data_IF_413666096746
#
_entry.id   IF_413666096746
#
_cell.length_a   1.000
_cell.length_b   1.000
_cell.length_c   1.000
_cell.angle_alpha   90.00
_cell.angle_beta   90.00
_cell.angle_gamma   90.00
#
_symmetry.space_group_name_H-M   'P 1'
#
loop_
_entity.id
_entity.type
_entity.pdbx_description
1 polymer ?
#
# COMPACT_ATOMS: atom_id res chain seq x y z
N UNK A 1 -4.79 1.99 -2.31
CA UNK A 1 -5.48 1.41 -3.35
C UNK A 1 -4.20 1.91 -4.33
N UNK A 2 -4.10 1.23 -5.09
CA UNK A 2 -2.94 1.51 -6.43
C UNK A 2 -3.80 2.50 -7.71
N UNK A 3 -3.31 3.29 -7.93
CA UNK A 3 -3.78 3.93 -8.75
C UNK A 3 -3.33 3.57 -10.04
N UNK A 4 -4.60 3.04 -11.44
CA UNK A 4 -4.48 2.02 -12.36
C UNK A 4 -3.58 2.86 -13.46
N UNK A 5 -2.52 2.46 -14.00
CA UNK A 5 -1.64 2.91 -14.96
C UNK A 5 -2.42 2.76 -16.44
N UNK A 6 -2.52 3.94 -17.25
CA UNK A 6 -2.55 4.05 -18.51
C UNK A 6 -1.71 4.27 -19.26
N UNK A 7 -0.88 3.01 -19.96
CA UNK A 7 0.30 3.01 -20.55
C UNK A 7 -0.11 2.78 -22.18
N UNK A 8 0.60 3.25 -22.73
CA UNK A 8 0.62 3.57 -24.57
C UNK A 8 1.45 2.08 -24.64
N UNK A 9 1.30 1.20 -25.47
CA UNK A 9 2.34 -0.48 -25.61
C UNK A 9 3.26 0.16 -26.43
N UNK A 10 2.98 1.08 -27.35
CA UNK A 10 3.97 1.52 -27.90
C UNK A 10 5.49 2.16 -27.19
N UNK A 11 5.16 2.23 -26.07
CA UNK A 11 6.01 3.23 -25.12
C UNK A 11 7.53 1.60 -24.85
N UNK A 12 7.06 0.54 -25.05
CA UNK A 12 8.16 -0.64 -24.97
C UNK A 12 8.67 -1.13 -25.81
N UNK A 13 8.06 -1.07 -27.02
CA UNK A 13 9.21 -0.69 -28.34
C UNK A 13 10.12 0.34 -28.21
N UNK A 14 9.48 1.32 -27.91
CA UNK A 14 10.63 2.46 -27.83
C UNK A 14 11.90 2.13 -26.42
N UNK A 15 11.87 1.22 -26.18
CA UNK A 15 12.45 1.16 -24.37
C UNK A 15 12.60 2.17 -23.77
N UNK A 16 11.25 2.95 -23.75
CA UNK A 16 10.54 3.61 -22.56
C UNK A 16 10.57 2.97 -21.33
N UNK A 17 11.02 3.52 -20.08
CA UNK A 17 11.06 2.60 -19.26
C UNK A 17 10.26 3.39 -17.97
N UNK A 18 9.13 3.03 -17.38
CA UNK A 18 8.85 3.74 -15.95
C UNK A 18 9.56 2.96 -14.57
N UNK A 19 10.22 3.75 -13.87
CA UNK A 19 10.90 3.31 -12.48
C UNK A 19 10.19 4.02 -11.68
N UNK A 20 9.66 2.86 -11.10
CA UNK A 20 8.54 3.43 -9.39
C UNK A 20 9.67 3.60 -8.24
N UNK A 21 8.78 4.75 -7.91
CA UNK A 21 9.52 4.84 -6.52
C UNK A 21 9.33 4.19 -5.85
N UNK A 22 10.07 3.96 -4.64
CA UNK A 22 9.60 3.18 -3.07
C UNK A 22 9.46 4.34 -1.88
N UNK A 23 8.49 4.32 -2.04
CA UNK A 23 8.04 5.56 -0.77
C UNK A 23 8.21 4.96 0.46
N UNK A 24 8.68 5.65 1.39
CA UNK A 24 8.23 5.05 2.84
C UNK A 24 7.18 5.45 3.27
N UNK A 25 7.03 4.51 4.29
CA UNK A 25 6.18 4.13 5.02
C UNK A 25 4.55 5.20 5.58
N UNK A 26 5.33 6.32 5.38
CA UNK A 26 4.25 7.48 5.43
C UNK A 26 4.74 8.90 4.75
N UNK A 27 4.71 8.27 3.79
CA UNK A 27 5.49 9.41 2.34
C UNK A 27 4.45 9.54 1.49
N UNK A 28 4.25 10.80 0.88
CA UNK A 28 3.15 11.14 0.12
C UNK A 28 3.61 10.82 -1.54
N UNK A 29 3.91 9.91 -2.35
CA UNK A 29 4.53 10.36 -3.71
C UNK A 29 3.24 10.61 -4.64
N UNK A 30 4.16 10.81 -6.34
CA UNK A 30 3.32 10.85 -7.37
C UNK A 30 3.32 9.96 -8.11
N UNK A 31 2.76 9.20 -8.35
CA UNK A 31 3.05 7.72 -9.27
C UNK A 31 2.36 8.73 -10.60
N UNK A 32 3.09 7.82 -11.58
CA UNK A 32 2.30 7.83 -13.10
C UNK A 32 1.43 6.84 -13.05
N UNK A 33 0.41 7.87 -13.20
CA UNK A 33 -1.41 7.26 -13.62
C UNK A 33 -1.64 6.90 -15.05
N UNK A 34 -0.76 7.42 -15.89
CA UNK A 34 -0.82 7.70 -17.65
C UNK A 34 0.47 8.17 -18.54
N UNK A 35 0.85 7.13 -18.97
CA UNK A 35 1.71 7.33 -20.28
C UNK A 35 1.20 7.73 -21.84
N UNK A 36 1.17 8.27 -22.83
CA UNK A 36 1.04 8.57 -24.34
C UNK A 36 1.92 9.21 -24.97
N UNK A 37 2.20 7.78 -26.28
CA UNK A 37 2.82 8.79 -27.26
C UNK A 37 2.48 8.83 -28.47
N UNK A 38 2.69 9.68 -29.15
CA UNK A 38 2.44 10.73 -30.47
C UNK A 38 3.27 10.74 -31.31
N UNK A 39 2.94 9.58 -32.44
CA UNK A 39 3.94 9.98 -34.00
C UNK A 39 3.86 11.33 -34.36
N UNK A 40 4.79 11.12 -35.41
CA UNK A 40 4.83 12.04 -36.21
C UNK A 40 3.58 12.90 -37.16
N UNK A 41 2.58 11.90 -37.14
CA UNK A 41 1.90 12.34 -37.87
C UNK A 41 1.24 12.77 -36.58
N UNK A 42 0.27 12.15 -35.42
CA UNK A 42 -0.48 12.61 -34.37
C UNK A 42 0.20 13.75 -33.91
N UNK A 43 0.97 14.10 -33.53
CA UNK A 43 2.57 14.95 -33.33
C UNK A 43 1.61 16.76 -33.83
N UNK A 44 1.50 16.71 -34.83
CA UNK A 44 1.05 17.79 -35.61
C UNK A 44 2.44 18.78 -36.34
N UNK A 45 3.77 17.95 -36.57
CA UNK A 45 4.83 18.40 -36.15
C UNK A 45 5.05 19.16 -35.12
N UNK A 46 5.00 18.69 -33.82
CA UNK A 46 5.55 18.94 -32.39
C UNK A 46 6.68 18.21 -31.78
N UNK A 47 7.23 18.53 -30.76
CA UNK A 47 8.06 17.82 -30.05
C UNK A 47 8.32 17.90 -28.66
N UNK A 48 7.49 17.80 -27.69
CA UNK A 48 6.86 17.97 -26.75
C UNK A 48 6.62 16.82 -25.71
N UNK A 49 7.07 16.98 -24.51
CA UNK A 49 6.97 16.22 -23.08
C UNK A 49 5.84 17.39 -22.45
N UNK A 50 4.40 16.69 -22.39
CA UNK A 50 3.43 17.44 -21.88
C UNK A 50 3.10 16.65 -20.65
N UNK A 51 2.77 17.50 -19.65
CA UNK A 51 2.82 16.53 -18.20
C UNK A 51 1.73 17.12 -17.42
N UNK A 52 0.89 16.88 -16.97
CA UNK A 52 -0.05 17.26 -15.95
C UNK A 52 -0.03 16.62 -14.64
N UNK A 53 -0.17 17.06 -13.24
CA UNK A 53 0.41 16.72 -12.02
C UNK A 53 -1.53 16.82 -11.30
N UNK A 54 -2.09 16.08 -10.92
CA UNK A 54 -3.01 15.74 -9.89
C UNK A 54 -3.09 15.63 -8.57
N UNK A 55 -3.76 15.88 -7.72
CA UNK A 55 -4.15 15.58 -6.55
C UNK A 55 -4.60 14.05 -6.07
N UNK A 56 -4.82 13.56 -5.01
CA UNK A 56 -5.48 12.16 -4.80
C UNK A 56 -6.60 12.10 -5.44
N UNK A 57 -8.02 13.53 -5.68
CA UNK A 57 -8.67 13.74 -5.94
C UNK A 57 -9.23 13.51 -7.82
N UNK A 58 -8.14 13.75 -8.52
CA UNK A 58 -7.76 14.07 -9.83
C UNK A 58 -8.06 15.09 -10.24
N UNK A 59 -7.62 16.40 -9.52
CA UNK A 59 -7.55 17.64 -9.35
C UNK A 59 -6.56 18.21 -10.13
N UNK A 60 -5.97 18.82 -10.98
CA UNK A 60 -4.80 19.59 -11.11
C UNK A 60 -4.23 20.56 -10.06
N UNK A 61 -2.99 19.75 -9.71
CA UNK A 61 -2.49 20.78 -8.65
C UNK A 61 -1.31 22.10 -9.64
N UNK A 62 -1.49 23.24 -9.09
CA UNK A 62 -1.04 24.45 -9.29
C UNK A 62 0.12 24.52 -8.82
N UNK A 63 0.99 25.05 -9.37
CA UNK A 63 2.42 25.53 -8.81
C UNK A 63 3.43 24.25 -8.61
N UNK A 64 2.91 23.18 -8.43
CA UNK A 64 3.59 21.98 -8.32
C UNK A 64 5.13 22.04 -10.13
N UNK A 65 5.97 21.77 -9.13
CA UNK A 65 7.40 21.61 -10.02
C UNK A 65 7.60 20.11 -10.36
N UNK A 66 8.02 20.23 -11.81
CA UNK A 66 7.86 18.79 -12.54
C UNK A 66 9.61 19.23 -13.12
N UNK A 67 10.55 18.11 -12.83
CA UNK A 67 11.98 17.68 -13.37
C UNK A 67 12.23 17.34 -14.67
N UNK A 68 12.21 17.61 -15.82
CA UNK A 68 13.08 17.26 -17.08
C UNK A 68 14.12 17.29 -17.01
N UNK A 69 15.18 15.66 -16.76
CA UNK A 69 16.55 16.07 -17.06
C UNK A 69 17.19 15.49 -18.13
N UNK A 70 18.02 15.97 -18.88
CA UNK A 70 18.96 15.42 -20.02
C UNK A 70 20.20 15.90 -20.49
N UNK A 71 20.84 15.04 -20.78
CA UNK A 71 22.30 15.44 -21.35
C UNK A 71 23.32 16.28 -19.65
N UNK A 72 23.00 15.83 -18.72
CA UNK A 72 23.43 16.26 -17.21
C UNK A 72 22.71 17.74 -16.65
N UNK A 73 21.77 18.26 -17.57
CA UNK A 73 20.94 19.40 -17.14
C UNK A 73 19.68 18.65 -16.31
N UNK A 74 19.31 19.81 -15.72
CA UNK A 74 17.77 19.64 -15.43
C UNK A 74 16.88 20.86 -15.36
N UNK A 75 15.99 20.85 -16.42
CA UNK A 75 15.07 21.84 -16.57
C UNK A 75 13.83 21.52 -15.11
N UNK A 76 13.48 22.91 -14.98
CA UNK A 76 12.66 22.79 -13.60
C UNK A 76 11.28 23.22 -14.39
N UNK A 77 9.86 22.76 -14.64
CA UNK A 77 8.55 23.24 -15.25
C UNK A 77 8.10 23.67 -14.03
N UNK A 78 6.77 24.39 -14.25
CA UNK A 78 5.84 24.52 -13.08
C UNK A 78 4.64 24.66 -13.45
N UNK A 79 3.74 23.91 -13.09
CA UNK A 79 2.14 23.17 -13.44
C UNK A 79 1.33 25.01 -13.18
N UNK A 80 0.29 24.81 -14.86
CA UNK A 80 0.08 26.40 -14.80
C UNK A 80 -1.75 25.65 -14.90
N UNK A 81 -2.43 26.74 -14.59
CA UNK A 81 -3.83 26.63 -14.62
C UNK A 81 -3.93 27.08 -15.98
N UNK A 82 -4.12 25.69 -16.80
CA UNK A 82 -4.37 26.33 -18.65
C UNK A 82 -5.57 25.32 -18.69
N UNK A 83 -6.33 25.49 -19.93
CA UNK A 83 -7.47 24.89 -20.18
C UNK A 83 -7.77 23.74 -20.67
N UNK A 84 -8.42 22.72 -20.28
CA UNK A 84 -8.78 21.53 -20.95
C UNK A 84 -8.68 21.68 -22.60
N UNK A 85 -8.15 21.01 -23.29
CA UNK A 85 -7.49 19.45 -23.14
C UNK A 85 -5.97 19.81 -23.04
N UNK A 86 -5.74 21.03 -22.73
CA UNK A 86 -3.96 21.46 -22.41
C UNK A 86 -3.64 20.69 -21.13
N UNK A 87 -2.21 20.16 -21.12
CA UNK A 87 -1.47 19.87 -20.15
C UNK A 87 -1.03 21.22 -18.91
N UNK A 88 -0.84 20.91 -18.17
CA UNK A 88 -0.49 22.07 -17.19
C UNK A 88 0.57 22.59 -17.40
N UNK A 89 1.90 21.83 -17.88
CA UNK A 89 2.93 21.89 -18.47
C UNK A 89 3.73 21.65 -19.59
N UNK A 90 4.83 21.90 -20.08
CA UNK A 90 5.23 21.06 -21.07
C UNK A 90 6.90 21.56 -21.89
N UNK A 91 7.47 21.28 -22.14
CA UNK A 91 9.09 20.92 -22.69
C UNK A 91 8.73 20.91 -23.89
N UNK A 92 9.72 21.45 -24.88
CA UNK A 92 10.30 20.96 -26.19
C UNK A 92 11.65 20.24 -26.23
N UNK A 93 11.35 19.02 -26.85
CA UNK A 93 12.62 17.80 -26.92
C UNK A 93 13.44 18.34 -28.05
N UNK A 94 14.97 18.48 -28.56
CA UNK A 94 15.68 18.59 -29.40
C UNK A 94 16.32 17.58 -29.09
N UNK A 95 16.92 16.68 -28.38
CA UNK A 95 16.85 15.20 -28.62
C UNK A 95 16.63 14.00 -28.65
N UNK A 96 17.13 13.10 -29.81
CA UNK A 96 16.58 12.01 -29.71
C UNK A 96 16.17 10.95 -28.62
N UNK A 97 15.75 9.52 -28.86
CA UNK A 97 14.85 8.61 -27.95
C UNK A 97 15.86 8.02 -26.90
N UNK A 98 15.72 7.95 -25.82
CA UNK A 98 16.81 7.74 -24.99
C UNK A 98 17.28 8.75 -24.34
N UNK A 99 16.66 10.18 -24.55
CA UNK A 99 17.94 11.25 -23.51
C UNK A 99 17.10 11.89 -22.43
N UNK A 100 16.07 11.90 -22.90
CA UNK A 100 15.08 12.73 -21.38
C UNK A 100 14.74 11.62 -20.41
N UNK A 101 14.12 12.03 -19.27
CA UNK A 101 13.62 11.76 -18.14
C UNK A 101 12.82 12.79 -17.57
N UNK A 102 11.81 12.19 -16.80
CA UNK A 102 10.87 13.24 -16.43
C UNK A 102 9.96 12.47 -14.94
N UNK A 103 10.12 13.80 -13.90
CA UNK A 103 9.53 13.31 -12.84
C UNK A 103 9.22 14.47 -11.91
N UNK A 104 8.10 14.15 -10.73
CA UNK A 104 7.67 15.17 -10.35
C UNK A 104 8.90 15.63 -9.24
N UNK A 105 8.77 16.87 -8.58
CA UNK A 105 9.36 16.66 -7.75
C UNK A 105 9.14 16.62 -6.40
N UNK A 106 10.22 16.06 -5.61
CA UNK A 106 9.73 15.19 -4.41
C UNK A 106 9.72 13.53 -4.60
N UNK A 107 9.36 13.10 -4.19
CA UNK A 107 9.25 11.20 -3.95
C UNK A 107 7.99 11.40 -5.20
N UNK A 108 8.95 10.67 -6.47
CA UNK A 108 8.02 10.56 -7.46
C UNK A 108 8.56 9.25 -8.03
N UNK A 109 7.22 8.78 -9.31
CA UNK A 109 7.77 8.05 -10.20
C UNK A 109 8.69 8.51 -11.28
N UNK A 110 9.83 8.03 -12.10
CA UNK A 110 9.89 8.74 -13.27
C UNK A 110 10.44 8.26 -14.25
N UNK A 111 9.82 8.42 -15.29
CA UNK A 111 9.63 7.92 -16.93
C UNK A 111 10.71 8.18 -17.41
N UNK A 112 11.96 7.53 -17.65
CA UNK A 112 13.13 7.64 -18.45
C UNK A 112 13.00 7.03 -19.99
N UNK A 113 14.34 7.53 -20.93
CA UNK A 113 14.40 7.09 -21.99
C UNK A 113 13.38 7.99 -22.98
N UNK A 114 13.00 8.57 -22.59
CA UNK A 114 12.10 9.69 -24.19
C UNK A 114 12.73 10.20 -24.72
N UNK A 115 12.13 10.97 -25.63
CA UNK A 115 13.01 12.14 -26.98
C UNK A 115 12.26 11.59 -28.41
N UNK A 116 12.56 12.12 -29.01
CA UNK A 116 12.19 12.38 -30.42
C UNK A 116 12.93 10.72 -31.28
N UNK A 117 11.53 10.96 -31.89
CA UNK A 117 12.16 8.99 -32.74
C UNK A 117 10.91 8.25 -32.80
N UNK A 118 11.60 7.12 -32.77
CA UNK A 118 10.09 5.97 -32.86
C UNK A 118 11.24 4.54 -32.87
N UNK A 119 10.62 3.73 -32.84
CA UNK A 119 10.64 2.18 -32.16
C UNK A 119 12.18 1.91 -33.46
N UNK A 120 11.08 1.93 -34.69
CA UNK A 120 11.90 1.57 -36.29
C UNK A 120 13.22 2.40 -36.29
N UNK A 121 13.23 4.44 -35.55
CA UNK A 121 14.19 4.72 -35.82
C UNK A 121 13.95 5.89 -34.70
N UNK A 122 15.18 4.89 -33.46
CA UNK A 122 15.21 5.80 -32.47
C UNK A 122 16.50 6.78 -32.36
N UNK A 123 16.95 6.96 -33.20
CA UNK A 123 18.42 7.42 -33.52
C UNK A 123 18.33 8.66 -34.43
N UNK A 124 16.82 8.62 -34.76
CA UNK A 124 16.15 9.90 -35.55
C UNK A 124 15.22 11.23 -34.77
N UNK A 125 15.45 12.53 -35.20
CA UNK A 125 14.51 13.40 -34.98
C UNK A 125 13.86 13.69 -35.51
N UNK A 126 12.62 12.49 -35.30
CA UNK A 126 11.35 12.57 -35.43
C UNK A 126 9.87 13.26 -34.66
N UNK A 127 9.44 13.95 -35.35
CA UNK A 127 9.00 15.40 -34.20
C UNK A 127 7.66 14.21 -33.80
N UNK A 128 8.08 13.95 -32.43
CA UNK A 128 6.95 13.13 -31.32
C UNK A 128 7.12 13.26 -30.17
N UNK A 129 5.83 13.09 -29.73
CA UNK A 129 5.45 14.22 -28.19
C UNK A 129 4.88 12.76 -27.14
N UNK A 130 4.76 12.94 -25.80
CA UNK A 130 4.92 12.21 -24.68
C UNK A 130 3.88 13.04 -24.34
N UNK A 131 2.31 12.48 -24.04
CA UNK A 131 1.78 13.38 -22.66
C UNK A 131 2.06 12.31 -21.16
N UNK A 132 2.29 12.92 -20.36
CA UNK A 132 2.34 12.14 -18.94
C UNK A 132 1.66 12.56 -17.66
N UNK A 133 0.68 11.90 -17.35
CA UNK A 133 -0.33 12.68 -15.84
C UNK A 133 0.54 11.80 -14.75
N UNK A 134 1.20 12.29 -14.10
CA UNK A 134 1.09 11.78 -12.56
C UNK A 134 -0.03 12.11 -11.73
N UNK A 135 -0.08 11.80 -10.39
CA UNK A 135 -1.21 11.65 -9.66
C UNK A 135 -0.91 11.29 -8.11
N UNK A 136 -1.01 12.26 -7.20
CA UNK A 136 -0.62 12.20 -6.08
C UNK A 136 -1.28 11.08 -5.30
N UNK A 137 0.01 10.53 -4.96
CA UNK A 137 -1.01 9.05 -3.68
C UNK A 137 -0.16 9.40 -2.24
N UNK A 138 -1.37 9.44 -1.92
CA UNK A 138 -1.10 10.06 0.27
C UNK A 138 -0.52 8.81 0.48
N UNK A 139 0.25 8.44 1.20
CA UNK A 139 0.67 7.66 2.21
C UNK A 139 -0.29 6.43 2.85
N UNK A 140 -0.09 5.65 2.61
CA UNK A 140 -1.03 4.35 3.41
C UNK A 140 -0.24 3.67 4.36
N UNK A 141 -1.06 3.40 5.46
CA UNK A 141 -0.17 3.23 6.66
C UNK A 141 1.35 1.90 6.10
N UNK A 142 1.81 1.90 7.26
CA UNK A 142 3.06 0.91 7.01
C UNK A 142 2.60 -0.55 6.76
N UNK A 143 3.10 -1.23 5.78
CA UNK A 143 3.40 -2.26 5.21
C UNK A 143 4.16 -3.20 6.72
N UNK A 144 3.42 -4.31 6.85
CA UNK A 144 4.37 -5.00 8.11
C UNK A 144 5.50 -5.39 7.38
N UNK A 145 6.71 -5.51 8.14
CA UNK A 145 8.09 -5.96 7.37
C UNK A 145 8.32 -7.63 6.75
N UNK A 146 8.18 -7.56 5.80
CA UNK A 146 8.31 -8.69 4.86
C UNK A 146 7.37 -9.05 4.61
N UNK A 147 5.95 -8.70 4.72
CA UNK A 147 4.41 -9.10 3.85
C UNK A 147 3.67 -9.82 4.59
N UNK A 148 4.09 -10.82 5.35
CA UNK A 148 3.90 -11.11 6.68
C UNK A 148 3.73 -10.85 7.57
N UNK A 149 2.89 -11.40 8.62
CA UNK A 149 2.15 -10.99 10.02
C UNK A 149 2.51 -11.48 10.92
N UNK A 150 2.86 -11.08 12.21
CA UNK A 150 2.52 -12.09 13.37
C UNK A 150 0.83 -11.77 13.74
N UNK A 151 0.11 -13.33 13.45
CA UNK A 151 -0.99 -13.36 13.30
C UNK A 151 -1.87 -13.55 14.33
N UNK A 152 -2.27 -12.99 15.36
CA UNK A 152 -3.36 -13.07 16.70
C UNK A 152 -4.32 -13.09 16.91
N UNK A 153 -5.04 -14.10 17.19
CA UNK A 153 -6.03 -14.21 17.90
C UNK A 153 -6.60 -14.70 19.11
N UNK A 154 -7.86 -14.20 20.07
CA UNK A 154 -8.34 -14.01 21.29
C UNK A 154 -9.48 -14.89 20.95
N UNK A 155 -9.10 -16.55 21.34
CA UNK A 155 -10.44 -17.07 21.03
C UNK A 155 -11.57 -17.47 22.68
N UNK A 156 -12.68 -16.66 22.49
CA UNK A 156 -13.46 -16.93 23.37
C UNK A 156 -14.28 -18.41 23.27
N UNK A 157 -15.04 -18.85 24.28
CA UNK A 157 -15.74 -20.09 24.43
C UNK A 157 -17.25 -19.81 23.76
N UNK A 158 -17.52 -20.46 23.31
CA UNK A 158 -19.00 -20.38 22.62
C UNK A 158 -19.74 -22.07 23.00
N UNK A 159 -20.70 -22.10 23.15
CA UNK A 159 -21.55 -23.26 22.95
C UNK A 159 -22.72 -23.53 21.80
N UNK A 160 -23.88 -24.47 21.57
CA UNK A 160 -24.91 -23.95 20.92
C UNK A 160 -25.83 -22.61 20.91
N UNK A 161 -26.12 -22.71 22.90
CA UNK A 161 -26.89 -21.79 23.55
C UNK A 161 -26.38 -20.70 23.67
N UNK A 162 -24.97 -20.20 23.52
CA UNK A 162 -24.85 -19.13 24.43
C UNK A 162 -23.36 -19.08 23.87
N UNK A 163 -22.75 -17.73 23.97
CA UNK A 163 -21.14 -17.27 24.15
C UNK A 163 -20.72 -17.24 25.64
N UNK A 164 -19.52 -16.80 26.30
CA UNK A 164 -18.80 -16.18 27.21
C UNK A 164 -19.98 -14.58 27.55
N UNK A 165 -19.83 -14.79 29.14
CA UNK A 165 -20.77 -13.40 29.37
C UNK A 165 -20.01 -12.00 28.62
N UNK A 166 -20.99 -11.05 28.65
CA UNK A 166 -20.25 -9.23 28.27
C UNK A 166 -19.41 -9.31 29.18
N UNK A 167 -19.35 -9.48 30.45
CA UNK A 167 -18.59 -9.33 31.43
C UNK A 167 -16.82 -9.12 30.93
N UNK A 168 -16.88 -10.67 30.47
CA UNK A 168 -15.33 -10.80 30.13
C UNK A 168 -14.77 -9.88 28.86
N UNK A 169 -15.70 -9.51 27.75
CA UNK A 169 -15.39 -8.94 26.59
C UNK A 169 -14.88 -7.93 27.57
N UNK A 170 -15.91 -7.14 28.39
CA UNK A 170 -15.29 -5.78 29.08
C UNK A 170 -13.50 -6.03 29.41
N UNK A 171 -13.47 -7.16 30.56
CA UNK A 171 -12.49 -7.77 30.72
C UNK A 171 -11.32 -7.74 30.20
N UNK A 172 -11.63 -7.40 28.49
CA UNK A 172 -10.40 -7.89 27.63
C UNK A 172 -10.34 -6.23 26.90
N UNK A 173 -10.96 -5.45 27.65
CA UNK A 173 -10.82 -3.73 27.33
C UNK A 173 -9.24 -3.53 26.61
N UNK A 174 -8.71 -3.31 28.35
CA UNK A 174 -7.37 -2.93 27.80
C UNK A 174 -6.49 -3.27 27.12
N UNK A 175 -6.67 -4.93 26.93
CA UNK A 175 -5.40 -6.04 26.45
C UNK A 175 -6.03 -6.07 24.39
N UNK A 176 -6.99 -5.50 24.22
CA UNK A 176 -7.77 -5.29 22.70
C UNK A 176 -7.47 -4.18 22.53
N UNK A 177 -7.63 -2.58 23.45
CA UNK A 177 -6.96 -1.58 23.26
C UNK A 177 -6.04 -1.34 22.64
N UNK A 178 -4.75 -2.37 23.35
CA UNK A 178 -3.24 -2.09 23.38
C UNK A 178 -2.52 -3.09 22.45
N UNK A 179 -3.08 -4.34 22.60
CA UNK A 179 -2.07 -5.36 21.20
C UNK A 179 -2.99 -5.45 20.03
N UNK A 180 -4.39 -4.58 19.67
CA UNK A 180 -5.52 -4.44 17.87
C UNK A 180 -5.28 -5.79 17.85
N UNK A 181 -5.60 -6.96 18.55
CA UNK A 181 -5.68 -8.64 18.31
C UNK A 181 -7.07 -8.52 17.43
N UNK A 182 -7.21 -9.93 16.44
CA UNK A 182 -8.44 -10.41 16.39
C UNK A 182 -9.54 -11.20 17.49
N UNK A 183 -10.41 -10.99 17.75
CA UNK A 183 -11.23 -11.67 18.20
C UNK A 183 -12.88 -12.31 17.63
N UNK A 184 -12.49 -13.67 18.05
CA UNK A 184 -14.17 -14.35 18.53
C UNK A 184 -14.14 -15.66 18.91
N UNK A 185 -14.41 -16.61 18.34
CA UNK A 185 -15.65 -17.61 18.90
C UNK A 185 -15.14 -18.95 18.51
N UNK A 186 -14.75 -18.72 16.72
CA UNK A 186 -14.51 -20.15 15.93
C UNK A 186 -12.83 -20.02 16.33
N UNK A 187 -12.64 -21.63 16.79
CA UNK A 187 -10.86 -22.45 16.45
C UNK A 187 -10.96 -22.58 15.20
N UNK A 188 -12.05 -23.00 14.09
CA UNK A 188 -11.34 -22.60 12.56
C UNK A 188 -10.82 -21.44 11.80
N UNK A 189 -11.71 -20.49 12.36
CA UNK A 189 -10.66 -19.15 12.00
C UNK A 189 -9.70 -18.27 12.99
N UNK A 190 -9.67 -19.16 14.13
CA UNK A 190 -8.29 -19.15 14.83
C UNK A 190 -7.12 -19.77 14.31
N UNK A 191 -7.34 -20.64 12.89
CA UNK A 191 -6.82 -21.22 12.55
C UNK A 191 -6.16 -20.73 10.78
N UNK A 192 -7.20 -19.97 10.79
CA UNK A 192 -7.28 -19.68 8.69
C UNK A 192 -6.20 -18.37 8.40
N UNK A 193 -5.45 -18.17 9.00
CA UNK A 193 -4.33 -17.58 9.03
C UNK A 193 -3.42 -17.46 7.87
N UNK A 194 -3.72 -17.41 6.42
CA UNK A 194 -2.21 -17.75 5.28
C UNK A 194 -1.59 -16.51 5.49
N UNK A 195 -0.41 -16.77 5.13
CA UNK A 195 0.97 -15.82 5.02
C UNK A 195 1.22 -14.95 6.26
N UNK A 196 1.49 -15.50 7.03
CA UNK A 196 1.76 -15.29 8.63
C UNK A 196 3.16 -15.61 9.17
N UNK A 197 4.09 -14.67 9.57
CA UNK A 197 5.02 -15.52 10.28
C UNK A 197 5.10 -16.14 11.49
N UNK A 198 4.11 -16.05 12.25
CA UNK A 198 4.20 -16.51 13.52
C UNK A 198 1.99 -16.40 13.93
N UNK A 199 1.95 -17.33 14.21
CA UNK A 199 0.17 -17.74 14.73
C UNK A 199 0.10 -18.23 15.80
N UNK A 200 -0.18 -17.07 17.07
CA UNK A 200 -0.59 -17.33 18.67
C UNK A 200 -2.44 -17.27 18.56
N UNK A 201 -2.57 -18.19 19.32
CA UNK A 201 -4.19 -18.20 19.81
C UNK A 201 -3.93 -18.21 21.45
N UNK A 202 -4.64 -16.74 22.09
CA UNK A 202 -5.16 -16.75 23.41
C UNK A 202 -6.18 -17.19 23.59
N UNK A 203 -6.56 -18.66 24.18
CA UNK A 203 -7.52 -18.80 24.92
C UNK A 203 -8.37 -18.26 26.15
N UNK A 204 -9.27 -17.69 26.11
CA UNK A 204 -9.93 -17.06 27.16
C UNK A 204 -10.69 -17.80 27.99
N UNK A 205 -10.24 -18.02 29.35
CA UNK A 205 -11.25 -18.93 30.44
C UNK A 205 -10.60 -20.15 30.58
N UNK A 206 -10.74 -20.68 31.78
CA UNK A 206 -10.03 -22.29 32.64
C UNK A 206 -11.39 -22.96 31.78
N UNK A 207 -10.96 -24.31 31.62
CA UNK A 207 -11.64 -25.48 30.89
C UNK A 207 -13.24 -25.81 32.04
N UNK A 208 -13.03 -25.13 32.87
CA UNK A 208 -14.04 -25.04 34.45
C UNK A 208 -14.91 -23.99 34.31
N UNK A 209 -14.91 -23.02 33.50
CA UNK A 209 -15.79 -22.37 33.29
C UNK A 209 -17.05 -22.21 32.37
N UNK A 210 -18.01 -21.62 32.55
CA UNK A 210 -19.43 -22.24 32.20
C UNK A 210 -19.63 -21.99 30.84
N UNK A 211 -18.97 -20.81 30.04
CA UNK A 211 -18.89 -21.41 29.18
C UNK A 211 -17.23 -21.55 28.27
N UNK A 212 -16.62 -22.55 28.31
CA UNK A 212 -15.22 -22.64 28.44
C UNK A 212 -14.88 -23.38 26.87
N UNK A 213 -13.53 -23.01 26.44
CA UNK A 213 -12.92 -23.37 24.96
C UNK A 213 -12.45 -24.68 25.58
N UNK A 214 -13.22 -25.58 24.96
CA UNK A 214 -13.10 -27.09 24.44
C UNK A 214 -11.33 -27.96 24.98
N UNK A 215 -10.98 -28.38 25.28
CA UNK A 215 -9.83 -29.27 25.52
C UNK A 215 -9.07 -29.74 23.61
N UNK A 216 -10.46 -30.09 23.31
CA UNK A 216 -10.41 -30.44 22.14
C UNK A 216 -9.96 -29.94 21.00
N UNK A 217 -11.20 -28.66 20.75
CA UNK A 217 -10.60 -27.15 20.01
C UNK A 217 -8.93 -26.91 20.03
N UNK A 218 -8.31 -26.73 21.57
CA UNK A 218 -7.23 -26.31 21.79
C UNK A 218 -6.71 -27.43 21.27
N UNK A 219 -6.71 -28.47 21.73
CA UNK A 219 -5.49 -29.65 20.88
C UNK A 219 -5.72 -29.34 18.94
N UNK A 220 -6.78 -29.07 18.47
CA UNK A 220 -6.72 -29.26 17.19
C UNK A 220 -5.91 -27.70 16.68
N UNK A 221 -6.15 -26.88 17.03
CA UNK A 221 -5.06 -25.32 17.14
C UNK A 221 -3.73 -25.68 17.59
N UNK A 222 -3.48 -26.47 18.38
CA UNK A 222 -2.09 -26.57 18.71
C UNK A 222 -1.43 -27.63 17.22
N UNK A 223 -2.24 -28.46 17.38
CA UNK A 223 -1.83 -29.30 15.99
C UNK A 223 -2.04 -28.76 14.58
N UNK A 224 -2.60 -28.05 14.59
CA UNK A 224 -2.27 -26.84 13.35
C UNK A 224 -0.75 -26.15 13.26
N UNK A 225 -0.15 -26.34 14.24
CA UNK A 225 1.11 -25.58 14.85
C UNK A 225 1.14 -23.86 15.17
N UNK A 226 -0.19 -23.72 15.59
CA UNK A 226 -0.09 -22.28 16.72
C UNK A 226 0.26 -22.14 17.89
N UNK A 227 1.07 -21.21 18.19
CA UNK A 227 1.21 -20.69 19.56
C UNK A 227 0.25 -20.95 20.48
N UNK A 228 -0.29 -21.66 21.32
CA UNK A 228 -1.42 -21.56 22.51
C UNK A 228 -1.62 -21.79 23.64
N UNK A 229 -2.14 -19.85 24.14
CA UNK A 229 -1.96 -19.42 25.41
C UNK A 229 -3.13 -19.44 25.97
N UNK A 230 -3.46 -20.11 27.28
CA UNK A 230 -4.51 -20.38 27.90
C UNK A 230 -4.45 -19.44 29.05
N UNK A 231 -5.58 -18.04 29.00
CA UNK A 231 -5.57 -17.78 30.36
C UNK A 231 -6.85 -17.75 31.42
N UNK A 232 -6.26 -17.93 32.63
CA UNK A 232 -6.25 -19.01 33.88
C UNK A 232 -7.68 -18.08 33.96
N UNK A 233 -8.85 -18.64 34.46
CA UNK A 233 -10.05 -17.67 35.19
C UNK A 233 -10.92 -18.13 34.73
N UNK A 234 -11.97 -18.20 35.70
CA UNK A 234 -13.44 -18.67 35.76
C UNK A 234 -14.34 -18.01 36.09
N UNK A 235 -13.79 -16.47 36.03
CA UNK A 235 -14.55 -15.12 36.16
C UNK A 235 -14.30 -13.86 35.44
N UNK A 236 -14.76 -12.74 35.75
CA UNK A 236 -14.72 -11.68 34.71
C UNK A 236 -13.01 -10.91 35.16
N UNK A 237 -13.26 -11.07 36.57
CA UNK A 237 -12.23 -10.55 37.41
C UNK A 237 -11.26 -10.92 37.52
N UNK A 238 -10.96 -11.80 37.22
CA UNK A 238 -9.79 -12.58 37.33
C UNK A 238 -8.87 -12.64 35.75
N UNK A 239 -10.08 -12.86 34.80
CA UNK A 239 -9.38 -12.65 33.59
C UNK A 239 -9.19 -11.06 33.36
N UNK A 240 -9.60 -10.29 33.70
CA UNK A 240 -9.34 -8.61 34.03
C UNK A 240 -8.06 -8.63 34.28
N UNK A 241 -7.72 -9.05 35.24
CA UNK A 241 -6.62 -9.09 36.53
C UNK A 241 -5.50 -9.05 35.61
N UNK A 242 -5.40 -10.28 35.06
CA UNK A 242 -4.46 -10.64 33.80
C UNK A 242 -4.41 -9.91 33.06
N UNK A 243 -5.32 -9.87 31.91
CA UNK A 243 -5.23 -9.12 30.72
C UNK A 243 -4.97 -7.66 30.88
N UNK A 244 -5.43 -6.59 31.97
CA UNK A 244 -4.60 -5.99 32.50
C UNK A 244 -3.02 -5.58 32.90
N UNK A 245 -2.75 -6.27 33.40
CA UNK A 245 -1.03 -7.02 34.04
C UNK A 245 -0.40 -7.17 32.35
N UNK A 246 -0.75 -7.42 31.30
CA UNK A 246 -0.63 -8.21 30.50
C UNK A 246 -0.42 -6.70 29.99
N UNK A 247 -1.18 -6.13 29.26
CA UNK A 247 -1.46 -4.59 29.08
C UNK A 247 -0.56 -3.18 29.10
N UNK A 248 -0.49 -3.81 30.82
CA UNK A 248 0.51 -2.57 31.63
C UNK A 248 1.89 -2.79 31.29
N UNK A 249 2.47 -4.26 31.41
CA UNK A 249 3.19 -4.97 31.00
C UNK A 249 4.26 -4.83 29.28
N UNK A 250 3.26 -4.82 28.35
CA UNK A 250 3.33 -4.90 27.05
C UNK A 250 3.84 -6.58 26.61
N UNK A 251 3.64 -7.19 27.55
CA UNK A 251 3.52 -8.93 27.04
C UNK A 251 2.21 -9.30 26.46
N UNK A 252 2.06 -9.39 25.58
CA UNK A 252 1.13 -10.40 24.53
C UNK A 252 1.04 -11.61 25.05
N UNK A 253 2.18 -12.44 25.54
CA UNK A 253 2.03 -13.97 26.24
C UNK A 253 2.71 -14.29 27.20
N UNK A 254 1.93 -15.27 27.73
CA UNK A 254 2.07 -15.61 29.32
C UNK A 254 2.00 -15.01 30.18
#
# INVERSE_FOLDING_TARGET
MTLPLEWDPRLDAMGVQLVRTQPAADETCYRLVKAKWFDEAESGGRHHIYVDVLDEGGKRIIGQRVMVAYDGQTVVLVTEDKPYPELSCNMAMYAVLGTYRCQVEGVSDVVTELGMGSAELPGYKLHTCFELTFQREKAGPPPPPDGKFDFHYVLLGQTVESIVPWAWMEALRSYLERFRVTLGFSHDHSMMADNTKSRHVTIIGSPDASVAVSEEAERIIRASGAEVDRVPGTTAAQIKAEMDRRAATGKRFG
#
